data_IF_037544153246
#
_entry.id   IF_037544153246
#
_cell.length_a   1.000
_cell.length_b   1.000
_cell.length_c   1.000
_cell.angle_alpha   90.00
_cell.angle_beta   90.00
_cell.angle_gamma   90.00
#
_symmetry.space_group_name_H-M   'P 1'
#
loop_
_entity.id
_entity.type
_entity.pdbx_description
1 polymer ?
#
# COMPACT_ATOMS: atom_id res chain seq x y z
N UNK A 1 -9.11 11.76 -15.65
CA UNK A 1 -7.76 12.17 -15.11
C UNK A 1 -8.13 11.87 -13.75
N UNK A 2 -7.56 10.54 -13.01
CA UNK A 2 -7.13 10.48 -11.96
C UNK A 2 -6.07 11.34 -11.46
N UNK A 3 -6.69 12.88 -10.69
CA UNK A 3 -6.19 13.48 -10.04
C UNK A 3 -5.02 12.96 -8.89
N UNK A 4 -4.00 12.98 -8.18
CA UNK A 4 -3.62 13.17 -7.52
C UNK A 4 -4.14 13.63 -6.14
N UNK A 5 -5.30 14.88 -6.63
CA UNK A 5 -5.80 15.94 -5.53
C UNK A 5 -6.39 15.35 -4.21
N UNK A 6 -6.13 14.00 -4.24
CA UNK A 6 -7.32 13.36 -3.54
C UNK A 6 -5.60 13.26 -2.14
N UNK A 7 -4.73 13.91 -1.74
CA UNK A 7 -4.28 14.02 -0.72
C UNK A 7 -4.00 15.43 -0.34
N UNK A 8 -4.56 15.51 0.97
CA UNK A 8 -4.60 17.12 1.92
C UNK A 8 -3.43 17.75 1.64
N UNK A 9 -1.85 17.44 1.33
CA UNK A 9 -1.65 18.06 1.38
C UNK A 9 -0.48 17.79 0.29
N UNK A 10 0.95 18.42 0.09
CA UNK A 10 2.14 17.91 -0.77
C UNK A 10 2.80 16.99 -0.01
N UNK A 11 3.28 17.53 1.43
CA UNK A 11 4.15 16.87 2.44
C UNK A 11 3.49 15.32 2.45
N UNK A 12 2.15 15.07 2.74
CA UNK A 12 1.40 13.80 2.50
C UNK A 12 1.51 13.16 1.76
N UNK A 13 1.44 13.46 0.08
CA UNK A 13 1.48 13.25 -1.33
C UNK A 13 3.07 12.37 -1.54
N UNK A 14 4.26 13.38 -0.74
CA UNK A 14 5.66 13.22 -0.58
C UNK A 14 5.75 11.52 0.30
N UNK A 15 5.14 11.71 1.01
CA UNK A 15 5.77 10.54 2.32
C UNK A 15 4.50 9.09 1.74
N UNK A 16 3.44 9.62 0.78
CA UNK A 16 3.11 8.46 0.21
C UNK A 16 4.06 7.90 -0.46
N UNK A 17 5.23 8.62 -2.16
CA UNK A 17 5.17 8.54 -2.75
C UNK A 17 6.54 7.62 -1.83
N UNK A 18 7.59 8.23 -0.96
CA UNK A 18 8.30 7.62 -0.40
C UNK A 18 8.16 6.22 0.29
N UNK A 19 7.33 5.82 0.90
CA UNK A 19 6.44 4.83 0.97
C UNK A 19 6.81 4.01 -0.05
N UNK A 20 6.09 4.30 -0.81
CA UNK A 20 5.82 3.26 -2.30
C UNK A 20 7.60 3.18 -2.73
N UNK A 21 8.09 3.92 -2.38
CA UNK A 21 9.60 3.18 -3.08
C UNK A 21 10.53 2.64 -1.56
N UNK A 22 9.86 2.45 -0.60
CA UNK A 22 10.46 1.50 0.51
C UNK A 22 11.65 2.66 1.25
N UNK A 23 11.24 3.73 0.93
CA UNK A 23 12.33 4.53 1.83
C UNK A 23 11.70 4.71 3.29
N UNK A 24 10.45 4.65 3.11
CA UNK A 24 9.64 5.22 4.54
C UNK A 24 9.26 3.82 4.94
N UNK A 25 9.01 4.01 6.38
CA UNK A 25 7.98 2.59 6.60
C UNK A 25 7.05 2.76 6.22
N UNK A 26 5.92 2.18 6.58
CA UNK A 26 3.91 2.52 6.05
C UNK A 26 3.28 2.36 7.49
N UNK A 27 2.86 2.50 7.75
CA UNK A 27 1.85 2.47 9.19
C UNK A 27 1.28 1.03 9.25
N UNK A 28 0.51 0.41 8.25
CA UNK A 28 0.22 -0.97 8.17
C UNK A 28 0.80 -1.97 6.79
N UNK A 29 1.02 -3.22 6.83
CA UNK A 29 1.75 -4.15 5.93
C UNK A 29 0.17 -5.13 6.09
N UNK A 30 -0.54 -5.52 5.53
CA UNK A 30 -1.25 -6.80 5.81
C UNK A 30 -0.85 -7.44 4.61
N UNK A 31 0.45 -8.33 5.02
CA UNK A 31 1.15 -9.72 4.76
C UNK A 31 -0.08 -10.78 4.14
N UNK A 32 0.24 -11.58 2.67
CA UNK A 32 0.25 -12.99 2.41
C UNK A 32 -1.53 -12.47 1.75
N UNK A 33 -1.87 -11.69 1.32
CA UNK A 33 -2.99 -11.47 1.11
C UNK A 33 -3.46 -11.78 -0.66
N UNK A 34 -4.79 -12.37 -0.67
CA UNK A 34 -5.17 -12.47 -1.92
C UNK A 34 -5.71 -11.12 -2.36
N UNK A 35 -5.29 -10.78 -3.43
CA UNK A 35 -6.05 -9.43 -3.94
C UNK A 35 -6.41 -9.56 -5.23
N UNK A 36 -7.94 -9.54 -5.60
CA UNK A 36 -8.51 -9.74 -6.59
C UNK A 36 -8.48 -8.67 -7.67
N UNK A 37 -7.52 -8.64 -8.65
CA UNK A 37 -7.62 -7.84 -9.55
C UNK A 37 -8.63 -7.45 -10.68
N UNK A 38 -9.71 -6.68 -10.34
CA UNK A 38 -11.27 -6.41 -11.13
C UNK A 38 -10.57 -6.23 -12.00
N UNK A 39 -9.79 -5.59 -13.06
CA UNK A 39 -9.32 -5.75 -13.88
C UNK A 39 -9.21 -6.84 -15.15
N UNK A 40 -8.21 -7.42 -14.44
CA UNK A 40 -7.72 -8.72 -15.30
C UNK A 40 -8.96 -10.13 -14.53
N UNK A 41 -9.28 -10.26 -13.89
CA UNK A 41 -9.99 -10.87 -12.91
C UNK A 41 -9.43 -12.12 -12.35
N UNK A 42 -7.59 -11.98 -12.09
CA UNK A 42 -7.05 -13.12 -11.27
C UNK A 42 -6.71 -12.17 -10.32
N UNK A 43 -6.26 -13.19 -9.22
CA UNK A 43 -6.29 -13.43 -7.58
C UNK A 43 -4.72 -13.22 -7.76
N UNK A 44 -3.94 -11.84 -7.09
CA UNK A 44 -2.87 -11.99 -6.94
C UNK A 44 -2.37 -12.47 -5.31
N UNK A 45 -1.60 -13.35 -5.14
CA UNK A 45 -1.05 -13.20 -3.36
C UNK A 45 0.06 -12.34 -3.44
N UNK A 46 0.22 -11.39 -2.24
CA UNK A 46 1.11 -10.13 -2.05
C UNK A 46 0.72 -9.71 -0.69
N UNK A 47 1.62 -8.65 -0.42
CA UNK A 47 1.22 -7.81 0.72
C UNK A 47 0.75 -6.21 0.36
N UNK A 48 -0.04 -6.18 1.26
CA UNK A 48 -1.01 -4.75 1.02
C UNK A 48 -0.20 -3.56 1.66
N UNK A 49 0.44 -2.68 1.19
CA UNK A 49 0.97 -1.40 2.17
C UNK A 49 0.10 -0.24 2.29
N UNK A 50 0.06 0.23 3.29
CA UNK A 50 -0.88 1.04 3.73
C UNK A 50 -0.03 2.25 4.51
N UNK A 51 -0.49 3.75 3.70
CA UNK A 51 0.33 4.85 4.96
C UNK A 51 -0.90 6.00 5.02
N UNK A 52 -1.47 6.98 5.89
CA UNK A 52 -2.46 7.47 6.05
C UNK A 52 -3.69 7.03 5.39
N UNK A 53 -3.97 5.72 5.80
CA UNK A 53 -5.20 5.63 5.22
C UNK A 53 -5.55 4.87 3.60
N UNK A 54 -4.46 4.91 2.99
CA UNK A 54 -4.42 4.67 2.05
C UNK A 54 -3.45 3.61 1.71
N UNK A 55 -4.42 2.83 0.50
CA UNK A 55 -3.23 1.93 -0.04
C UNK A 55 -2.00 2.37 -0.76
N UNK A 56 -0.45 2.65 -0.90
CA UNK A 56 0.52 3.23 -1.31
C UNK A 56 1.26 2.25 -2.34
N UNK A 57 1.32 0.79 -2.15
CA UNK A 57 2.20 -0.43 -2.97
C UNK A 57 1.31 -1.44 -2.36
N UNK A 58 1.59 -2.43 -3.33
CA UNK A 58 1.31 -3.70 -3.50
C UNK A 58 2.53 -4.33 -3.64
N UNK A 59 3.35 -5.13 -2.93
CA UNK A 59 4.56 -6.05 -3.08
C UNK A 59 5.01 -6.30 -1.41
N UNK A 60 5.95 -7.55 -1.99
CA UNK A 60 6.77 -8.03 -0.66
C UNK A 60 8.21 -6.88 -0.12
N UNK A 61 8.71 -7.29 0.82
CA UNK A 61 9.59 -6.89 1.60
C UNK A 61 9.67 -5.17 2.26
N UNK A 62 8.70 -4.73 2.14
CA UNK A 62 7.95 -3.66 3.30
C UNK A 62 8.05 -3.76 4.42
N UNK A 63 8.39 -2.51 4.74
CA UNK A 63 8.76 -2.22 6.59
C UNK A 63 7.56 -1.38 6.87
N UNK A 64 6.88 -1.94 7.82
CA UNK A 64 5.72 -1.26 8.41
C UNK A 64 5.94 -0.90 10.21
N UNK A 65 5.03 -0.01 10.45
CA UNK A 65 5.07 0.44 11.92
C UNK A 65 4.44 -0.94 12.66
N UNK A 66 3.48 -1.56 11.84
CA UNK A 66 2.78 -2.90 12.68
C UNK A 66 2.47 -3.94 10.68
N UNK A 67 2.48 -4.61 11.51
CA UNK A 67 2.43 -5.98 10.65
C UNK A 67 1.44 -6.93 11.07
N UNK A 68 0.49 -7.63 9.95
CA UNK A 68 -0.17 -8.35 10.37
C UNK A 68 -0.84 -9.30 9.04
N UNK A 69 -0.96 -10.72 9.19
CA UNK A 69 -1.54 -11.96 8.13
C UNK A 69 -2.53 -11.60 8.08
N UNK A 70 -2.87 -11.53 6.60
CA UNK A 70 -4.15 -12.37 6.20
C UNK A 70 -4.95 -13.02 6.50
N UNK A 71 -6.01 -13.37 6.20
CA UNK A 71 -6.58 -15.01 6.85
C UNK A 71 -6.74 -15.39 5.56
N UNK A 72 -5.79 -15.85 4.81
CA UNK A 72 -5.44 -17.40 3.43
C UNK A 72 -6.81 -18.14 4.30
#
# INVERSE_FOLDING_TARGET
MIDKTNYSDTLALGRAIDTARGIKPADHIIRNVQILDVFSGEFLLSDLVIAEGRIVAIGQDYQGKTARDGPC
#
